data_IF_510633380296
#
_entry.id   IF_510633380296
#
_cell.length_a   1.000
_cell.length_b   1.000
_cell.length_c   1.000
_cell.angle_alpha   90.00
_cell.angle_beta   90.00
_cell.angle_gamma   90.00
#
_symmetry.space_group_name_H-M   'P 1'
#
loop_
_entity.id
_entity.type
_entity.pdbx_description
1 polymer ?
#
# COMPACT_ATOMS: atom_id res chain seq x y z
N UNK A 1 -0.40 20.89 20.93
CA UNK A 1 0.22 19.89 21.72
C UNK A 1 0.04 18.49 21.09
N UNK A 2 -0.48 18.23 20.20
CA UNK A 2 -0.43 17.00 19.27
C UNK A 2 0.97 16.30 19.00
N UNK A 3 1.66 16.53 18.02
CA UNK A 3 2.84 16.43 17.46
C UNK A 3 3.98 16.49 18.47
N UNK A 4 3.55 17.56 19.53
CA UNK A 4 4.47 17.18 20.57
C UNK A 4 5.01 15.56 21.71
N UNK A 5 3.47 15.33 21.61
CA UNK A 5 3.06 13.89 22.61
C UNK A 5 3.60 13.02 21.80
N UNK A 6 3.41 13.09 20.19
CA UNK A 6 3.70 11.79 19.61
C UNK A 6 5.11 12.11 19.24
N UNK A 7 6.15 13.47 19.24
CA UNK A 7 7.48 13.69 19.36
C UNK A 7 7.94 12.84 20.62
N UNK A 8 7.57 12.82 21.78
CA UNK A 8 7.81 12.04 22.66
C UNK A 8 7.98 10.83 22.77
N UNK A 9 6.98 9.72 22.60
CA UNK A 9 6.38 8.70 22.21
C UNK A 9 7.65 8.00 21.24
N UNK A 10 8.29 8.56 20.31
CA UNK A 10 9.57 8.55 19.53
C UNK A 10 10.77 8.12 20.13
N UNK A 11 10.81 9.67 20.54
CA UNK A 11 12.04 10.16 21.02
C UNK A 11 12.62 10.76 22.03
N UNK A 12 11.60 10.87 23.13
CA UNK A 12 11.90 11.57 24.46
C UNK A 12 13.05 11.24 25.04
N UNK A 13 14.28 11.99 25.51
CA UNK A 13 15.30 11.70 25.84
C UNK A 13 15.42 10.74 27.45
N UNK A 14 15.93 9.36 27.12
CA UNK A 14 16.51 8.92 28.56
C UNK A 14 17.20 9.77 29.78
N UNK A 15 17.12 8.93 30.55
CA UNK A 15 18.03 9.55 31.68
C UNK A 15 18.28 11.13 32.20
N UNK A 16 17.43 11.96 31.84
CA UNK A 16 17.47 13.33 32.09
C UNK A 16 16.60 13.89 33.19
N UNK A 17 15.87 13.03 34.07
CA UNK A 17 14.96 13.48 34.95
C UNK A 17 13.45 14.15 34.68
N UNK A 18 13.46 14.23 33.18
CA UNK A 18 12.46 15.06 32.95
C UNK A 18 11.18 14.11 32.12
N UNK A 19 9.73 14.01 32.32
CA UNK A 19 8.61 13.17 31.86
C UNK A 19 9.08 11.77 32.04
N UNK A 20 9.74 11.18 30.68
CA UNK A 20 9.65 9.73 30.26
C UNK A 20 10.76 9.49 29.63
N UNK A 21 10.56 8.51 28.77
CA UNK A 21 11.42 7.87 27.99
C UNK A 21 10.78 7.31 26.41
N UNK A 22 11.47 7.94 25.22
CA UNK A 22 10.99 7.77 23.56
C UNK A 22 11.21 5.74 23.69
N UNK A 23 10.72 5.13 22.55
CA UNK A 23 10.74 3.93 22.22
C UNK A 23 12.02 4.08 21.87
N UNK A 24 12.13 5.15 20.84
CA UNK A 24 13.86 4.71 20.31
C UNK A 24 14.99 6.10 20.59
N UNK A 25 14.92 6.48 22.10
CA UNK A 25 15.23 7.74 22.27
C UNK A 25 16.58 8.18 22.17
N UNK A 26 17.13 7.52 21.45
CA UNK A 26 18.69 8.13 20.73
C UNK A 26 18.21 8.28 19.80
N UNK A 27 17.30 8.39 18.93
CA UNK A 27 16.65 8.95 17.19
C UNK A 27 16.80 10.50 17.26
N UNK A 28 17.09 10.55 16.06
CA UNK A 28 16.48 12.38 15.81
C UNK A 28 15.36 12.39 15.65
N UNK A 29 14.35 13.30 15.66
CA UNK A 29 13.37 13.62 15.17
C UNK A 29 12.93 14.88 14.69
N UNK A 30 12.24 15.01 13.67
CA UNK A 30 11.94 16.26 12.94
C UNK A 30 10.30 16.24 13.22
N UNK A 31 9.84 17.73 13.18
CA UNK A 31 8.28 17.71 13.22
C UNK A 31 8.04 18.71 11.85
N UNK A 32 7.22 18.31 11.41
CA UNK A 32 6.45 19.13 10.02
C UNK A 32 4.79 19.78 10.61
N UNK A 33 4.79 20.75 10.71
CA UNK A 33 3.77 21.64 10.91
C UNK A 33 2.92 22.09 10.16
N UNK A 34 1.88 21.18 9.70
CA UNK A 34 1.36 20.90 8.35
C UNK A 34 -0.27 21.31 8.58
N UNK A 35 -0.86 20.75 9.81
CA UNK A 35 -2.21 20.61 10.41
C UNK A 35 -2.64 21.95 10.76
N UNK A 36 -1.57 22.80 11.31
CA UNK A 36 -2.34 24.45 11.57
C UNK A 36 -2.60 24.94 10.32
N UNK A 37 -3.57 24.69 9.88
CA UNK A 37 -4.16 25.85 8.41
C UNK A 37 -5.74 25.74 8.43
N UNK A 38 -6.19 26.68 7.74
CA UNK A 38 -7.47 27.07 7.31
C UNK A 38 -8.08 25.90 6.64
N UNK A 39 -7.40 25.42 5.61
CA UNK A 39 -7.61 24.21 4.99
C UNK A 39 -6.85 23.10 4.78
N UNK A 40 -6.88 22.11 4.60
CA UNK A 40 -5.57 21.54 3.98
C UNK A 40 -5.74 21.29 2.97
N UNK A 41 -4.86 21.06 1.72
CA UNK A 41 -4.89 21.00 0.23
C UNK A 41 -3.59 19.66 0.19
N UNK A 42 -3.80 18.89 -0.90
CA UNK A 42 -3.12 18.04 -1.57
C UNK A 42 -1.49 18.25 -1.67
N UNK A 43 -1.38 20.01 -2.24
CA UNK A 43 -0.02 20.28 -2.18
C UNK A 43 0.31 20.49 -0.64
N UNK A 44 -0.30 20.84 0.15
CA UNK A 44 0.35 20.75 1.58
C UNK A 44 1.06 19.55 1.61
N UNK A 45 0.00 18.46 1.74
CA UNK A 45 0.04 16.96 2.40
C UNK A 45 1.38 16.13 1.60
N UNK A 46 1.24 16.44 -0.33
CA UNK A 46 2.46 15.59 -0.38
C UNK A 46 3.82 16.97 -0.56
N UNK A 47 3.79 18.19 0.14
CA UNK A 47 4.64 18.42 0.03
C UNK A 47 5.21 17.81 1.46
N UNK A 48 4.62 17.60 2.59
CA UNK A 48 4.89 17.39 4.15
C UNK A 48 5.35 15.77 4.19
N UNK A 49 4.83 15.00 2.92
CA UNK A 49 5.12 13.60 2.81
C UNK A 49 6.74 13.35 2.49
N UNK A 50 6.66 14.01 0.93
CA UNK A 50 7.25 14.59 0.61
C UNK A 50 8.96 15.49 0.71
N UNK A 51 8.79 15.66 2.25
CA UNK A 51 9.81 15.99 3.05
C UNK A 51 10.62 15.91 3.33
N UNK A 52 12.42 15.78 2.58
CA UNK A 52 13.58 16.09 3.04
C UNK A 52 13.56 14.13 2.76
N UNK A 53 13.24 13.60 1.84
CA UNK A 53 13.11 11.98 1.67
C UNK A 53 13.77 11.44 1.72
N UNK A 54 15.29 11.93 1.50
CA UNK A 54 16.36 10.71 2.13
C UNK A 54 17.26 10.79 3.27
N UNK A 55 16.77 11.92 3.97
CA UNK A 55 16.90 12.39 5.35
C UNK A 55 16.32 11.59 6.41
N UNK A 56 14.62 11.90 6.02
CA UNK A 56 13.98 11.19 6.79
C UNK A 56 13.59 9.80 6.73
N UNK A 57 13.96 8.84 7.64
CA UNK A 57 13.29 7.57 7.63
C UNK A 57 12.16 6.97 7.56
N UNK A 58 11.62 7.68 8.17
CA UNK A 58 10.11 7.40 9.02
C UNK A 58 9.24 8.49 9.48
N UNK A 59 8.09 9.07 8.52
CA UNK A 59 6.99 9.61 8.67
C UNK A 59 5.87 8.80 9.65
N UNK A 60 5.47 9.58 10.57
CA UNK A 60 4.58 9.03 11.85
C UNK A 60 3.39 10.09 12.04
N UNK A 61 2.18 10.04 11.29
CA UNK A 61 0.74 10.67 10.99
C UNK A 61 -0.66 10.29 11.30
N UNK A 62 -1.83 10.84 11.28
CA UNK A 62 -2.66 10.76 11.72
C UNK A 62 -3.88 11.36 10.91
N UNK A 63 -3.91 11.82 9.57
CA UNK A 63 -4.77 12.37 8.79
C UNK A 63 -5.27 12.77 7.37
N UNK A 64 -5.76 13.38 6.51
CA UNK A 64 -5.71 12.93 4.73
C UNK A 64 -6.64 14.03 4.11
N UNK A 65 -6.47 13.94 3.12
CA UNK A 65 -6.44 13.27 1.38
C UNK A 65 -5.83 13.44 0.01
N UNK A 66 -4.85 13.27 -0.35
CA UNK A 66 -3.97 11.90 -0.96
C UNK A 66 -2.44 11.96 -1.04
N UNK A 67 -1.88 10.66 -1.16
CA UNK A 67 -0.37 10.39 -1.96
C UNK A 67 0.12 9.20 -2.21
N UNK A 68 1.35 9.33 -2.60
CA UNK A 68 2.15 8.44 -4.00
C UNK A 68 3.10 7.18 -3.22
N UNK A 69 4.03 7.70 -2.52
CA UNK A 69 4.67 7.20 -1.52
C UNK A 69 6.57 6.46 -1.77
N UNK A 70 7.11 6.83 -3.06
CA UNK A 70 7.76 5.98 -3.94
C UNK A 70 9.20 6.39 -4.34
N UNK A 71 10.07 7.79 -3.59
CA UNK A 71 10.94 7.97 -3.74
C UNK A 71 12.08 8.53 -2.65
N UNK A 72 12.14 7.42 -1.86
CA UNK A 72 13.29 8.10 -0.82
C UNK A 72 14.40 6.81 0.24
N UNK A 73 14.67 7.18 1.29
CA UNK A 73 15.72 6.93 1.56
C UNK A 73 16.41 5.55 0.89
N UNK A 74 17.26 6.08 0.03
CA UNK A 74 18.54 6.04 -1.41
C UNK A 74 17.56 4.95 -2.28
N UNK A 75 16.30 4.61 -2.35
CA UNK A 75 15.93 3.57 -2.86
C UNK A 75 15.13 2.83 -2.31
N UNK A 76 15.56 2.64 -1.07
CA UNK A 76 15.12 1.57 0.09
C UNK A 76 13.10 2.09 0.62
N UNK A 77 13.27 3.27 0.08
CA UNK A 77 11.63 3.96 0.33
C UNK A 77 11.03 3.66 1.81
N UNK A 78 10.57 5.39 2.13
CA UNK A 78 10.49 5.49 3.38
C UNK A 78 9.29 4.57 3.93
N UNK A 79 9.35 4.69 5.40
CA UNK A 79 8.43 4.11 6.10
C UNK A 79 7.10 5.46 6.89
N UNK A 80 5.86 4.80 5.76
CA UNK A 80 4.51 5.99 6.40
C UNK A 80 4.02 5.53 7.56
N UNK A 81 3.74 5.71 8.84
CA UNK A 81 3.26 4.79 10.04
C UNK A 81 1.80 5.40 10.43
N UNK A 82 0.94 4.66 9.91
CA UNK A 82 -0.66 5.44 9.89
C UNK A 82 -1.07 5.28 11.30
N UNK A 83 -1.90 5.72 12.02
CA UNK A 83 -3.34 5.86 12.92
C UNK A 83 -4.13 5.15 11.95
N UNK A 84 -4.88 4.11 12.41
CA UNK A 84 -5.71 3.50 11.83
C UNK A 84 -7.31 4.28 11.66
N UNK A 85 -7.46 5.52 12.63
CA UNK A 85 -8.33 5.93 12.96
C UNK A 85 -9.24 6.04 14.09
N UNK A 86 -10.04 6.93 14.68
CA UNK A 86 -10.54 7.42 16.25
C UNK A 86 -12.16 7.30 15.99
N UNK A 87 -12.73 6.76 14.44
CA UNK A 87 -14.43 6.57 14.04
C UNK A 87 -14.92 5.70 15.20
N UNK A 88 -14.25 4.84 15.70
CA UNK A 88 -14.81 3.35 16.74
C UNK A 88 -15.51 2.71 15.71
N UNK A 89 -16.97 2.02 16.27
CA UNK A 89 -17.39 0.97 15.76
C UNK A 89 -18.62 1.08 14.54
N UNK A 90 -18.50 2.73 14.38
CA UNK A 90 -19.73 3.27 13.21
C UNK A 90 -18.86 3.41 11.75
N UNK A 91 -17.66 2.81 11.93
CA UNK A 91 -16.97 3.73 10.78
C UNK A 91 -15.93 2.48 10.21
N UNK A 92 -14.84 2.47 9.03
CA UNK A 92 -14.55 1.27 8.69
C UNK A 92 -13.01 1.59 8.11
N UNK A 93 -11.97 1.69 8.75
CA UNK A 93 -10.69 2.61 8.39
C UNK A 93 -9.95 1.81 7.19
N UNK A 94 -10.88 1.26 5.81
CA UNK A 94 -10.78 0.67 4.46
C UNK A 94 -11.24 1.58 3.43
N UNK A 95 -11.96 2.85 4.50
CA UNK A 95 -12.88 3.98 3.85
C UNK A 95 -11.85 5.42 3.99
N UNK A 96 -10.49 5.53 5.09
CA UNK A 96 -9.56 6.14 4.79
C UNK A 96 -8.59 5.50 3.71
N UNK A 97 -8.18 6.70 2.80
CA UNK A 97 -7.34 5.97 1.89
C UNK A 97 -5.73 6.03 2.01
N UNK A 98 -5.28 6.45 3.06
CA UNK A 98 -3.92 6.44 3.97
C UNK A 98 -3.92 4.56 4.74
N UNK A 99 -5.06 4.80 5.76
CA UNK A 99 -4.98 3.54 6.35
C UNK A 99 -5.42 2.45 5.60
N UNK A 100 -5.92 2.56 4.25
CA UNK A 100 -6.34 1.50 3.59
C UNK A 100 -4.84 1.20 2.35
N UNK A 101 -3.76 2.25 2.01
CA UNK A 101 -2.87 2.28 1.42
C UNK A 101 -1.93 1.02 1.19
N UNK A 102 -1.92 0.61 0.67
CA UNK A 102 -0.52 -0.86 0.51
C UNK A 102 1.10 -0.06 0.82
N UNK A 103 1.03 1.65 0.80
CA UNK A 103 2.29 2.12 1.37
C UNK A 103 2.41 2.46 2.94
N UNK A 104 1.53 2.70 3.17
CA UNK A 104 1.46 3.14 4.42
C UNK A 104 1.57 1.37 5.63
N UNK A 105 1.59 1.73 6.84
CA UNK A 105 1.70 0.93 7.78
C UNK A 105 0.64 1.07 8.50
N UNK A 106 -0.38 0.89 8.41
CA UNK A 106 -1.87 1.31 9.36
C UNK A 106 -1.42 0.33 10.78
N UNK A 107 -1.71 0.98 11.59
CA UNK A 107 -1.47 1.29 12.90
C UNK A 107 -3.10 1.25 13.69
N UNK A 108 -3.40 0.03 14.75
CA UNK A 108 -4.82 0.46 15.43
C UNK A 108 -4.20 0.02 16.86
N UNK A 109 -5.25 0.80 18.20
CA UNK A 109 -4.62 0.44 19.49
C UNK A 109 -4.84 -0.76 19.92
N UNK A 110 -4.16 -1.54 21.31
CA UNK A 110 -4.74 -2.30 21.92
C UNK A 110 -4.94 -1.44 23.56
N UNK A 111 -5.50 -2.30 24.38
CA UNK A 111 -5.24 -1.40 26.03
C UNK A 111 -4.61 -2.17 26.84
N UNK A 112 -4.17 -1.79 27.83
CA UNK A 112 -3.47 -2.70 29.11
C UNK A 112 -3.68 -3.91 29.31
N UNK A 113 -4.90 -4.46 29.41
CA UNK A 113 -5.70 -5.40 29.64
C UNK A 113 -6.28 -6.23 28.45
N UNK A 114 -5.66 -5.97 27.17
CA UNK A 114 -5.96 -6.92 26.20
C UNK A 114 -6.66 -6.94 25.37
N UNK A 115 -8.04 -5.52 25.59
CA UNK A 115 -8.97 -5.40 24.78
C UNK A 115 -8.78 -4.32 23.68
N UNK A 116 -9.79 -4.02 22.70
CA UNK A 116 -9.62 -2.78 21.75
C UNK A 116 -10.04 -1.81 22.56
N UNK A 117 -9.34 -0.35 21.83
CA UNK A 117 -10.00 0.72 22.60
C UNK A 117 -11.81 1.22 22.40
N UNK A 118 -12.31 1.66 22.87
CA UNK A 118 -13.89 2.58 21.79
C UNK A 118 -13.93 2.98 20.59
N UNK A 119 -12.89 3.54 20.61
CA UNK A 119 -12.52 4.31 19.57
C UNK A 119 -11.74 3.83 18.12
N UNK A 120 -11.38 2.17 18.44
CA UNK A 120 -10.22 1.70 17.79
C UNK A 120 -11.08 1.34 16.27
N UNK A 121 -11.15 2.34 14.90
CA UNK A 121 -11.57 1.50 14.25
C UNK A 121 -11.37 0.27 13.25
N UNK A 122 -12.50 -0.59 12.80
CA UNK A 122 -12.01 -1.96 11.85
C UNK A 122 -12.14 -2.14 10.65
N UNK A 123 -11.19 -2.85 10.23
CA UNK A 123 -10.62 -2.89 8.53
C UNK A 123 -9.75 -4.10 8.26
N UNK A 124 -9.70 -3.80 6.94
CA UNK A 124 -8.38 -5.06 6.79
C UNK A 124 -7.26 -5.18 6.18
N UNK A 125 -7.50 -3.55 6.19
CA UNK A 125 -5.74 -3.06 6.13
C UNK A 125 -4.92 -2.51 7.00
N UNK A 126 -5.41 -2.58 8.20
CA UNK A 126 -4.98 -3.14 9.73
C UNK A 126 -3.72 -3.76 10.16
N UNK A 127 -2.36 -3.33 9.95
CA UNK A 127 -1.36 -4.24 9.76
C UNK A 127 -0.86 -5.01 10.83
N UNK A 128 -0.81 -4.40 12.78
CA UNK A 128 -0.78 -4.48 13.77
C UNK A 128 -1.29 -3.08 14.52
N UNK A 129 -1.18 -3.89 16.16
CA UNK A 129 -1.43 -2.73 17.26
C UNK A 129 -0.19 -2.70 17.72
N UNK A 130 -0.47 -0.96 18.37
CA UNK A 130 0.93 -0.94 19.47
C UNK A 130 -0.63 -0.72 20.93
N UNK A 131 0.37 -0.21 22.45
CA UNK A 131 -1.00 0.56 23.41
C UNK A 131 -1.05 1.59 23.08
N UNK A 132 -2.48 2.22 23.15
CA UNK A 132 -2.95 3.25 23.88
C UNK A 132 -4.14 3.20 24.95
N UNK A 133 -4.71 4.39 25.07
CA UNK A 133 -5.71 4.16 26.21
C UNK A 133 -6.84 3.71 25.60
N UNK A 134 -7.71 3.42 26.68
CA UNK A 134 -9.31 2.95 26.58
C UNK A 134 -10.21 3.94 26.44
N UNK A 135 -9.77 5.08 26.64
CA UNK A 135 -10.45 6.32 27.69
C UNK A 135 -11.80 6.10 28.25
N UNK A 136 -11.57 4.88 28.89
CA UNK A 136 -12.72 4.55 30.19
C UNK A 136 -12.21 5.33 31.26
N UNK A 137 -11.32 6.06 31.22
CA UNK A 137 -10.92 6.85 32.20
C UNK A 137 -10.30 8.04 31.23
N UNK A 138 -10.47 9.24 31.81
CA UNK A 138 -9.73 10.26 30.81
C UNK A 138 -9.02 10.95 31.51
N UNK A 139 -8.34 10.35 32.64
CA UNK A 139 -6.85 10.78 33.71
C UNK A 139 -5.82 9.38 33.19
N UNK A 140 -6.52 8.57 32.75
CA UNK A 140 -4.97 7.54 31.99
C UNK A 140 -4.91 7.62 30.69
N UNK A 141 -4.10 7.11 30.05
CA UNK A 141 -3.35 7.68 28.89
C UNK A 141 -1.75 7.02 28.84
N UNK A 142 -0.89 7.39 27.07
CA UNK A 142 0.34 7.29 27.04
C UNK A 142 0.78 8.02 28.11
N UNK A 143 1.99 7.93 28.48
CA UNK A 143 2.81 9.33 29.61
C UNK A 143 3.75 9.65 28.30
N UNK A 144 4.07 10.71 28.11
CA UNK A 144 5.13 11.65 26.96
C UNK A 144 5.11 13.08 27.32
N UNK A 145 6.08 13.51 26.57
CA UNK A 145 6.18 15.52 26.51
C UNK A 145 5.02 16.05 25.95
N UNK A 146 5.08 17.22 26.64
CA UNK A 146 3.85 17.97 26.18
C UNK A 146 4.13 19.23 25.74
N UNK A 147 3.45 20.54 25.22
CA UNK A 147 3.92 22.13 25.14
C UNK A 147 4.43 22.44 26.37
N UNK A 148 5.11 23.71 26.44
CA UNK A 148 5.51 24.34 27.22
C UNK A 148 6.11 24.40 28.64
N UNK A 149 6.78 23.02 28.28
CA UNK A 149 7.92 22.26 29.19
C UNK A 149 7.40 21.10 30.00
N UNK A 150 5.93 20.75 29.35
CA UNK A 150 5.43 20.11 30.13
C UNK A 150 5.22 18.48 30.50
N UNK A 151 4.72 17.53 30.83
CA UNK A 151 4.35 16.34 30.60
C UNK A 151 3.16 15.98 30.54
N UNK A 152 2.39 14.73 30.16
CA UNK A 152 1.20 14.36 29.94
C UNK A 152 1.34 13.06 30.42
N UNK A 153 -0.07 12.49 30.77
CA UNK A 153 -0.27 10.95 30.90
C UNK A 153 -1.67 10.63 30.43
N UNK A 154 -2.06 11.74 29.98
CA UNK A 154 -3.31 11.53 28.92
C UNK A 154 -3.46 11.20 27.65
N UNK A 155 -2.07 11.20 26.89
CA UNK A 155 -2.40 11.02 25.42
C UNK A 155 -3.17 9.97 25.00
N UNK A 156 -3.90 9.30 24.21
CA UNK A 156 -4.61 8.76 23.77
C UNK A 156 -5.09 8.61 22.49
N UNK A 157 -5.85 7.72 22.12
CA UNK A 157 -6.15 7.91 20.01
C UNK A 157 -5.25 6.62 19.66
N UNK A 158 -6.05 6.08 18.68
CA UNK A 158 -4.91 5.48 17.77
C UNK A 158 -3.48 6.44 16.84
N UNK A 159 -3.93 7.58 17.34
CA UNK A 159 -2.65 8.56 17.18
C UNK A 159 -1.81 8.59 18.35
N UNK A 160 -1.90 7.96 19.52
CA UNK A 160 -0.45 7.73 20.27
C UNK A 160 -0.37 6.23 19.74
N UNK A 161 -1.02 5.39 19.47
CA UNK A 161 -0.49 4.38 19.00
C UNK A 161 0.93 3.80 18.07
N UNK A 162 0.57 5.01 16.77
CA UNK A 162 1.63 5.30 15.38
C UNK A 162 2.93 5.76 16.01
N UNK A 163 2.69 6.79 16.86
CA UNK A 163 3.90 7.27 17.36
C UNK A 163 4.85 6.05 17.73
N UNK A 164 3.93 4.95 18.80
CA UNK A 164 5.04 3.98 19.41
C UNK A 164 5.43 2.94 18.49
N UNK A 165 4.74 2.56 17.12
CA UNK A 165 5.20 1.98 16.13
C UNK A 165 6.20 2.49 15.57
N UNK A 166 6.26 3.76 14.77
CA UNK A 166 7.19 4.34 14.44
C UNK A 166 8.89 4.69 15.12
N UNK A 167 8.40 4.72 16.63
CA UNK A 167 9.66 4.03 17.62
C UNK A 167 10.81 2.52 17.42
N UNK A 168 9.16 1.54 17.13
CA UNK A 168 9.33 0.30 17.28
C UNK A 168 10.31 0.29 16.01
N UNK A 169 9.43 0.55 14.32
CA UNK A 169 10.45 1.18 13.34
C UNK A 169 11.85 1.33 13.28
N UNK A 170 12.19 2.22 14.04
CA UNK A 170 13.59 2.84 14.16
C UNK A 170 14.50 2.48 15.11
N UNK A 171 13.86 1.37 15.70
CA UNK A 171 14.44 0.30 16.26
C UNK A 171 14.90 -0.91 15.50
N UNK A 172 14.62 -1.02 14.24
CA UNK A 172 14.13 -2.08 13.42
C UNK A 172 15.63 -1.44 12.32
N UNK A 173 15.06 -0.69 11.91
CA UNK A 173 16.33 0.36 11.22
C UNK A 173 17.52 0.66 11.76
N UNK A 174 17.47 0.75 12.65
CA UNK A 174 18.69 0.79 13.48
C UNK A 174 19.76 -0.69 13.69
N UNK A 175 19.36 -1.84 13.68
CA UNK A 175 19.11 -2.77 13.64
C UNK A 175 19.69 -3.38 12.25
N UNK A 176 18.92 -2.92 11.42
CA UNK A 176 19.40 -3.44 9.88
C UNK A 176 18.96 -2.04 9.00
N UNK A 177 19.94 -1.23 8.55
CA UNK A 177 19.42 0.10 7.63
C UNK A 177 19.45 -0.42 6.31
N UNK A 178 19.50 -1.66 5.79
CA UNK A 178 19.07 -1.59 4.39
C UNK A 178 17.55 -2.36 4.18
N UNK A 179 17.06 -2.61 5.27
CA UNK A 179 15.58 -3.11 4.94
C UNK A 179 14.67 -2.09 4.74
N UNK A 180 13.96 -2.11 3.25
CA UNK A 180 13.07 -1.67 2.54
C UNK A 180 11.73 -1.34 3.13
N UNK A 181 10.55 -0.39 2.70
CA UNK A 181 9.48 -0.07 2.99
C UNK A 181 9.16 -1.51 3.07
N UNK A 182 8.62 -2.46 2.38
CA UNK A 182 8.15 -3.65 2.57
C UNK A 182 8.65 -4.67 3.55
N UNK A 183 10.04 -4.52 3.54
CA UNK A 183 10.79 -5.55 4.81
C UNK A 183 10.41 -5.04 6.20
N UNK A 184 10.06 -4.09 6.39
CA UNK A 184 9.03 -3.57 7.72
C UNK A 184 7.67 -4.51 7.49
N UNK A 185 6.53 -3.77 7.01
CA UNK A 185 5.59 -4.73 6.77
C UNK A 185 5.76 -6.16 6.72
N UNK A 186 6.77 -6.81 6.18
CA UNK A 186 7.03 -8.22 6.05
C UNK A 186 7.29 -8.46 8.18
N UNK A 187 8.40 -8.15 8.57
CA UNK A 187 8.59 -7.77 9.85
C UNK A 187 7.44 -7.96 10.86
N UNK A 188 7.00 -6.82 10.30
CA UNK A 188 5.45 -6.20 11.12
C UNK A 188 4.37 -7.63 11.49
N UNK A 189 4.26 -8.29 10.21
CA UNK A 189 3.30 -9.42 10.52
C UNK A 189 4.05 -11.05 10.96
N UNK A 190 5.40 -10.43 10.82
CA UNK A 190 6.03 -12.28 11.34
C UNK A 190 6.53 -11.92 12.94
N UNK A 191 6.67 -10.66 13.40
CA UNK A 191 6.79 -10.74 15.01
C UNK A 191 5.26 -10.16 15.57
N UNK A 192 4.42 -9.59 15.26
CA UNK A 192 3.59 -9.24 16.08
C UNK A 192 2.91 -10.25 17.18
N UNK A 193 2.52 -10.15 17.89
CA UNK A 193 1.55 -11.10 19.07
C UNK A 193 0.33 -10.86 19.24
N UNK A 194 -1.01 -11.89 19.14
CA UNK A 194 -1.99 -11.83 19.47
C UNK A 194 -2.36 -11.87 21.12
N UNK A 195 -0.90 -11.60 22.00
CA UNK A 195 -1.36 -12.42 23.33
C UNK A 195 -2.00 -11.98 23.76
N UNK A 196 -2.87 -12.48 24.61
CA UNK A 196 -4.36 -12.24 25.38
C UNK A 196 -5.17 -10.62 24.74
N UNK A 197 -5.11 -10.42 23.33
CA UNK A 197 -6.01 -9.76 22.39
C UNK A 197 -7.14 -10.41 22.31
N UNK A 198 -8.41 -9.49 22.48
CA UNK A 198 -9.71 -9.34 22.58
C UNK A 198 -10.62 -8.52 22.20
N UNK A 199 -11.86 -8.66 21.16
CA UNK A 199 -12.64 -7.38 20.86
C UNK A 199 -13.80 -7.72 22.23
N UNK A 200 -13.67 -6.48 22.91
CA UNK A 200 -14.54 -6.38 24.16
C UNK A 200 -16.13 -6.51 24.02
N UNK A 201 -16.60 -6.43 22.92
CA UNK A 201 -18.10 -6.95 22.52
C UNK A 201 -17.79 -7.53 21.49
N UNK A 202 -17.02 -8.83 20.93
CA UNK A 202 -17.04 -10.08 20.59
C UNK A 202 -17.30 -10.30 19.02
N UNK A 203 -17.45 -8.93 18.39
CA UNK A 203 -17.85 -8.31 16.78
C UNK A 203 -16.25 -9.61 16.18
N UNK A 204 -15.35 -9.12 16.18
CA UNK A 204 -13.99 -9.60 15.27
C UNK A 204 -13.76 -10.40 16.04
N UNK A 205 -13.54 -12.23 15.45
CA UNK A 205 -12.88 -13.45 15.61
C UNK A 205 -11.43 -13.02 15.39
N UNK A 206 -10.76 -13.48 16.31
CA UNK A 206 -9.48 -14.30 15.50
C UNK A 206 -9.48 -15.30 14.46
N UNK A 207 -8.81 -15.08 13.19
CA UNK A 207 -9.02 -15.84 12.50
C UNK A 207 -7.41 -16.42 11.95
N UNK A 208 -7.36 -17.89 11.08
CA UNK A 208 -6.11 -18.00 10.56
C UNK A 208 -6.11 -17.87 8.75
N UNK A 209 -5.80 -17.48 8.83
CA UNK A 209 -5.18 -17.21 6.91
C UNK A 209 -4.70 -18.98 6.66
N UNK A 210 -4.72 -18.76 4.81
CA UNK A 210 -4.16 -20.21 4.72
C UNK A 210 -2.79 -20.60 4.83
N UNK A 211 -2.33 -19.77 5.23
CA UNK A 211 -0.63 -20.01 5.78
C UNK A 211 -0.26 -20.02 7.17
N UNK A 212 -1.48 -20.02 8.27
CA UNK A 212 -1.17 -20.35 9.51
C UNK A 212 -1.00 -19.44 9.97
N UNK A 213 -1.09 -17.94 9.43
CA UNK A 213 -0.72 -17.09 10.56
C UNK A 213 -2.01 -15.98 11.15
N UNK A 214 -2.43 -16.10 12.72
CA UNK A 214 -3.88 -15.02 13.22
C UNK A 214 -3.89 -14.12 13.00
N UNK A 215 -5.36 -13.37 12.21
CA UNK A 215 -5.27 -11.87 11.77
C UNK A 215 -6.78 -11.55 12.71
N UNK A 216 -6.77 -10.14 13.06
CA UNK A 216 -7.75 -9.69 13.16
C UNK A 216 -8.73 -7.98 12.86
N UNK A 217 -9.34 -7.95 12.53
CA UNK A 217 -9.59 -6.69 11.68
C UNK A 217 -9.56 -5.33 13.08
N UNK A 218 -9.56 -5.17 14.21
CA UNK A 218 -8.59 -4.60 14.79
C UNK A 218 -7.45 -4.94 15.37
N UNK A 219 -6.42 -5.95 15.43
CA UNK A 219 -5.58 -6.01 16.09
C UNK A 219 -4.91 -5.91 14.94
N UNK A 220 -5.12 -6.04 13.34
CA UNK A 220 -4.25 -7.14 12.27
C UNK A 220 -3.65 -8.01 12.84
N UNK A 221 -2.45 -8.26 12.89
CA UNK A 221 -1.25 -9.46 13.39
C UNK A 221 -1.33 -9.71 14.91
N UNK A 222 -1.64 -8.84 15.77
CA UNK A 222 -1.37 -8.29 16.94
C UNK A 222 -0.66 -7.26 17.18
N UNK A 223 -0.37 -7.18 18.46
CA UNK A 223 0.64 -5.88 19.02
C UNK A 223 1.92 -5.87 18.54
N UNK A 224 2.81 -5.36 18.17
CA UNK A 224 3.95 -5.12 18.30
C UNK A 224 4.97 -5.87 19.04
N UNK A 225 6.32 -6.69 18.96
CA UNK A 225 7.41 -6.64 19.51
C UNK A 225 8.48 -6.05 18.90
N UNK A 226 8.59 -5.43 19.88
CA UNK A 226 10.35 -4.59 19.56
C UNK A 226 11.43 -5.57 19.76
N UNK A 227 11.50 -6.61 20.53
CA UNK A 227 12.53 -7.30 20.74
C UNK A 227 12.68 -8.55 19.69
N UNK A 228 11.54 -8.73 19.55
CA UNK A 228 11.47 -10.04 18.03
C UNK A 228 11.80 -9.43 16.90
N UNK A 229 10.96 -8.02 16.42
CA UNK A 229 11.63 -7.31 15.87
C UNK A 229 12.65 -7.18 15.01
N UNK A 230 13.43 -6.57 16.45
CA UNK A 230 14.35 -6.07 16.33
C UNK A 230 15.98 -7.61 15.98
N UNK A 231 15.60 -8.79 16.57
CA UNK A 231 15.83 -10.07 16.48
C UNK A 231 16.06 -10.90 15.09
N UNK A 232 14.59 -10.19 14.40
CA UNK A 232 14.63 -10.89 12.81
C UNK A 232 14.72 -10.49 12.45
N UNK A 233 14.90 -8.50 12.04
CA UNK A 233 15.61 -7.94 11.47
C UNK A 233 17.14 -7.66 11.33
N UNK A 234 17.71 -8.43 12.31
CA UNK A 234 19.43 -8.47 12.32
C UNK A 234 19.72 -9.32 11.26
N UNK A 235 18.44 -10.52 11.06
CA UNK A 235 19.13 -11.66 10.01
C UNK A 235 18.40 -11.99 8.89
N UNK A 236 17.42 -10.37 8.41
CA UNK A 236 16.55 -10.38 7.47
C UNK A 236 17.26 -10.27 6.15
N UNK A 237 16.51 -10.80 5.13
CA UNK A 237 17.07 -10.88 4.16
C UNK A 237 16.18 -9.96 3.17
N UNK A 238 16.03 -9.06 2.24
CA UNK A 238 15.72 -8.45 1.77
C UNK A 238 14.42 -9.25 0.71
N UNK A 239 13.46 -8.64 0.54
CA UNK A 239 12.37 -9.52 0.07
C UNK A 239 12.45 -9.09 -1.58
N UNK A 240 12.18 -10.36 -1.99
CA UNK A 240 12.54 -10.29 -3.60
C UNK A 240 11.52 -8.84 -4.28
N UNK A 241 12.60 -7.96 -5.40
CA UNK A 241 11.74 -7.55 -5.92
C UNK A 241 11.41 -8.06 -7.40
N UNK A 242 10.20 -7.38 -7.57
CA UNK A 242 9.80 -7.87 -9.39
C UNK A 242 11.10 -7.57 -10.58
N UNK A 243 11.95 -8.19 -10.36
CA UNK A 243 13.48 -7.95 -11.48
C UNK A 243 12.78 -8.06 -12.72
N UNK A 244 13.18 -7.76 -13.79
CA UNK A 244 12.80 -7.90 -15.22
C UNK A 244 14.37 -8.19 -15.71
N UNK A 245 14.59 -9.92 -15.99
CA UNK A 245 16.03 -10.76 -16.21
C UNK A 245 16.05 -10.31 -17.60
N UNK A 246 17.80 -9.57 -17.50
CA UNK A 246 18.02 -9.25 -18.91
C UNK A 246 17.96 -9.93 -19.90
N UNK A 247 17.87 -11.49 -20.04
CA UNK A 247 18.40 -12.32 -21.42
C UNK A 247 16.65 -12.84 -21.33
N UNK A 248 15.25 -13.21 -20.84
CA UNK A 248 14.64 -13.54 -20.38
C UNK A 248 13.38 -13.01 -19.91
N UNK A 249 12.34 -13.14 -20.36
CA UNK A 249 10.89 -12.14 -20.71
C UNK A 249 10.49 -12.29 -19.07
N UNK A 250 10.14 -11.19 -18.17
CA UNK A 250 9.24 -11.53 -16.77
C UNK A 250 7.39 -11.40 -17.60
N UNK A 251 6.90 -12.68 -16.92
CA UNK A 251 5.76 -12.59 -17.30
C UNK A 251 4.50 -12.62 -16.35
N UNK A 252 3.95 -11.63 -16.01
CA UNK A 252 3.15 -11.78 -15.03
C UNK A 252 1.20 -11.93 -15.45
N UNK A 253 0.73 -12.66 -14.72
CA UNK A 253 -0.86 -12.80 -14.81
C UNK A 253 -1.60 -12.41 -13.75
N UNK A 254 -3.18 -11.83 -14.38
CA UNK A 254 -4.33 -11.76 -13.87
C UNK A 254 -5.23 -12.28 -14.46
N UNK A 255 -6.07 -13.06 -13.59
CA UNK A 255 -7.02 -13.72 -13.77
C UNK A 255 -8.51 -13.31 -13.71
N UNK A 256 -9.40 -12.55 -14.15
CA UNK A 256 -10.42 -11.53 -14.29
C UNK A 256 -11.86 -12.57 -14.11
N UNK A 257 -12.55 -12.31 -13.39
CA UNK A 257 -13.92 -12.61 -14.18
C UNK A 257 -14.95 -11.10 -14.80
N UNK A 258 -14.40 -10.18 -14.92
CA UNK A 258 -14.17 -9.05 -16.01
C UNK A 258 -15.97 -8.25 -15.19
N UNK A 259 -15.59 -8.24 -13.51
CA UNK A 259 -17.40 -7.93 -12.99
C UNK A 259 -17.93 -8.78 -13.02
N UNK A 260 -18.34 -9.73 -13.89
CA UNK A 260 -19.31 -11.02 -13.59
C UNK A 260 -20.37 -10.78 -12.64
N UNK A 261 -21.70 -10.21 -13.23
CA UNK A 261 -22.47 -10.06 -12.33
C UNK A 261 -23.10 -7.97 -11.49
N UNK A 262 -21.85 -7.49 -11.44
CA UNK A 262 -21.74 -6.22 -11.07
C UNK A 262 -22.13 -5.20 -12.01
N UNK A 263 -22.84 -4.02 -11.38
CA UNK A 263 -22.87 -3.01 -12.68
C UNK A 263 -21.67 -2.53 -13.23
N UNK A 264 -20.58 -2.59 -12.90
CA UNK A 264 -19.55 -2.42 -14.10
C UNK A 264 -19.05 -3.60 -14.82
N UNK A 265 -19.95 -4.72 -15.09
CA UNK A 265 -19.41 -6.13 -15.67
C UNK A 265 -19.53 -5.40 -16.72
N UNK A 266 -17.81 -6.14 -17.84
CA UNK A 266 -17.72 -5.87 -18.70
C UNK A 266 -17.78 -7.00 -19.77
N UNK A 267 -18.47 -7.56 -21.02
CA UNK A 267 -18.45 -8.70 -21.75
C UNK A 267 -17.69 -7.92 -22.81
N UNK A 268 -17.72 -7.34 -23.56
CA UNK A 268 -17.64 -6.33 -24.79
C UNK A 268 -16.55 -5.43 -24.57
N UNK A 269 -15.29 -5.65 -25.41
CA UNK A 269 -14.29 -5.26 -25.01
C UNK A 269 -14.00 -3.77 -25.79
N UNK A 270 -13.37 -2.53 -25.23
CA UNK A 270 -13.34 -1.44 -25.87
C UNK A 270 -11.65 -1.28 -26.16
N UNK A 271 -11.67 -0.70 -25.40
CA UNK A 271 -10.33 -0.41 -24.58
C UNK A 271 -9.85 -0.93 -23.58
N UNK A 272 -8.25 -1.46 -23.40
CA UNK A 272 -7.64 -2.41 -22.41
C UNK A 272 -6.46 -1.27 -22.13
N UNK A 273 -6.05 -1.10 -20.51
CA UNK A 273 -5.37 -0.17 -20.30
C UNK A 273 -4.33 -1.15 -18.94
N UNK A 274 -2.76 -1.08 -19.42
CA UNK A 274 -2.02 -1.73 -18.63
C UNK A 274 -1.24 -0.50 -18.02
N UNK A 275 -1.73 -0.35 -16.34
CA UNK A 275 -1.14 0.83 -15.62
C UNK A 275 0.00 0.42 -15.10
N UNK A 276 1.38 0.74 -15.33
CA UNK A 276 2.82 0.56 -14.39
C UNK A 276 2.81 1.43 -13.79
N UNK A 277 3.98 0.72 -12.87
CA UNK A 277 5.15 1.28 -12.62
C UNK A 277 6.11 0.74 -12.80
N UNK A 278 7.18 0.97 -13.19
CA UNK A 278 8.28 0.43 -13.87
C UNK A 278 9.36 1.46 -13.56
N UNK A 279 10.86 0.74 -13.35
CA UNK A 279 12.41 1.49 -13.59
C UNK A 279 13.13 0.31 -13.96
N UNK A 280 14.23 0.70 -14.86
CA UNK A 280 15.19 0.40 -15.84
C UNK A 280 16.33 1.26 -15.65
N UNK A 281 17.98 0.27 -15.77
CA UNK A 281 18.66 1.36 -16.43
C UNK A 281 18.79 1.65 -17.79
N UNK A 282 17.94 1.18 -18.22
CA UNK A 282 17.44 2.03 -19.54
C UNK A 282 16.76 1.83 -20.04
N UNK A 283 15.05 2.78 -19.87
CA UNK A 283 14.09 2.76 -20.19
C UNK A 283 13.75 2.75 -21.27
N UNK A 284 14.44 2.73 -22.84
CA UNK A 284 14.31 2.54 -24.09
C UNK A 284 14.73 1.40 -24.48
N UNK A 285 15.04 0.79 -24.23
CA UNK A 285 15.18 -0.87 -24.14
C UNK A 285 14.28 -1.79 -23.43
N UNK A 286 13.03 -1.27 -22.81
CA UNK A 286 11.82 -2.07 -21.92
C UNK A 286 10.88 -2.47 -23.08
N UNK A 287 10.51 -3.49 -23.20
CA UNK A 287 9.42 -3.70 -24.49
C UNK A 287 8.43 -4.48 -23.69
N UNK A 288 7.21 -3.94 -23.42
CA UNK A 288 6.08 -4.52 -22.82
C UNK A 288 5.34 -5.10 -23.70
N UNK A 289 4.50 -6.23 -23.77
CA UNK A 289 3.44 -6.78 -24.48
C UNK A 289 2.28 -7.53 -23.60
N UNK A 290 0.93 -7.27 -24.36
CA UNK A 290 -0.06 -8.17 -23.21
C UNK A 290 -1.06 -8.64 -24.23
N UNK A 291 -1.18 -9.54 -23.35
CA UNK A 291 -2.16 -11.10 -24.23
C UNK A 291 -3.58 -10.73 -23.34
N UNK A 292 -4.71 -11.19 -24.06
CA UNK A 292 -5.77 -11.56 -23.87
C UNK A 292 -6.25 -12.36 -23.72
N UNK A 293 -7.46 -12.78 -22.78
CA UNK A 293 -7.55 -14.59 -22.39
C UNK A 293 -8.03 -15.16 -23.84
N UNK A 294 -8.29 -14.83 -25.26
CA UNK A 294 -8.76 -14.88 -26.19
C UNK A 294 -7.49 -14.91 -27.23
N UNK A 295 -6.06 -15.08 -26.57
CA UNK A 295 -4.76 -14.81 -27.87
C UNK A 295 -4.08 -13.89 -28.17
N UNK A 296 -5.03 -12.43 -28.33
CA UNK A 296 -4.48 -11.48 -29.06
C UNK A 296 -3.25 -10.70 -28.07
N UNK A 297 -2.10 -10.89 -28.54
CA UNK A 297 -1.09 -10.27 -28.24
C UNK A 297 -0.57 -9.00 -28.84
N UNK A 298 -0.48 -7.55 -27.67
CA UNK A 298 -0.67 -6.40 -28.24
C UNK A 298 1.10 -5.98 -27.57
N UNK A 299 1.34 -5.49 -28.44
CA UNK A 299 2.62 -4.81 -28.17
C UNK A 299 2.50 -3.31 -27.55
N UNK A 300 2.48 -3.01 -26.28
CA UNK A 300 2.14 -1.80 -25.78
C UNK A 300 3.31 -1.11 -24.92
N UNK A 301 4.54 -1.11 -25.45
CA UNK A 301 5.98 -0.50 -25.63
C UNK A 301 6.43 -0.92 -26.62
N UNK A 302 7.00 -0.53 -27.81
CA UNK A 302 8.30 -0.65 -28.03
C UNK A 302 10.01 -0.65 -27.88
N UNK A 303 10.48 -1.02 -28.30
CA UNK A 303 11.98 -0.70 -28.21
C UNK A 303 11.84 1.11 -28.78
N UNK A 304 12.13 1.77 -28.12
CA UNK A 304 12.54 3.51 -27.82
C UNK A 304 14.35 3.67 -28.24
N UNK A 305 15.11 3.98 -29.59
CA UNK A 305 16.31 3.56 -29.32
C UNK A 305 17.15 4.70 -28.95
N UNK A 306 16.27 5.98 -28.83
CA UNK A 306 16.95 7.47 -28.04
C UNK A 306 16.31 7.75 -27.21
N UNK A 307 15.81 6.55 -26.47
CA UNK A 307 15.11 6.74 -25.09
C UNK A 307 16.33 6.43 -24.19
N UNK A 308 17.30 7.27 -23.78
CA UNK A 308 18.40 6.80 -22.67
C UNK A 308 17.91 6.82 -21.07
N UNK A 309 16.41 7.25 -21.35
CA UNK A 309 16.80 7.19 -19.18
C UNK A 309 16.91 5.90 -18.61
N UNK A 310 17.45 6.35 -17.75
CA UNK A 310 18.10 5.86 -16.34
C UNK A 310 17.48 6.08 -15.09
N UNK A 311 16.71 6.95 -15.07
CA UNK A 311 16.46 7.55 -13.64
C UNK A 311 14.30 7.29 -13.20
N UNK A 312 13.88 7.88 -14.50
CA UNK A 312 12.67 8.05 -13.93
C UNK A 312 11.91 6.53 -14.27
N UNK A 313 12.12 6.12 -15.29
CA UNK A 313 11.21 4.49 -15.76
C UNK A 313 9.37 5.31 -16.21
N UNK A 314 8.66 4.46 -15.57
CA UNK A 314 7.41 5.24 -16.09
C UNK A 314 6.74 5.32 -14.56
N UNK A 315 5.57 6.02 -13.93
CA UNK A 315 5.35 5.89 -12.68
C UNK A 315 3.68 5.99 -12.88
N UNK A 316 3.05 5.26 -13.06
CA UNK A 316 1.37 5.04 -12.83
C UNK A 316 1.06 5.19 -14.37
N UNK A 317 1.73 4.50 -15.51
CA UNK A 317 1.82 4.86 -16.78
C UNK A 317 1.08 4.27 -17.57
N UNK A 318 -0.59 4.67 -18.34
CA UNK A 318 -1.21 3.92 -18.56
C UNK A 318 -1.36 3.44 -20.03
N UNK A 319 -0.65 2.45 -20.34
CA UNK A 319 -0.26 2.14 -21.67
C UNK A 319 -1.79 1.08 -22.50
N UNK A 320 -2.05 1.78 -23.02
CA UNK A 320 -3.79 1.44 -23.78
C UNK A 320 -3.42 0.42 -25.12
N UNK A 321 -4.29 -0.46 -25.45
CA UNK A 321 -4.88 -1.22 -26.66
C UNK A 321 -6.21 -0.77 -26.98
N UNK A 322 -6.57 -0.81 -28.13
CA UNK A 322 -7.32 -1.35 -28.62
C UNK A 322 -7.70 -2.55 -29.62
N UNK A 323 -6.45 -3.16 -29.65
CA UNK A 323 -6.58 -4.87 -30.65
C UNK A 323 -7.56 -5.93 -30.12
N UNK A 324 -7.68 -5.80 -28.72
CA UNK A 324 -8.46 -6.77 -28.23
C UNK A 324 -10.26 -5.84 -28.26
N UNK A 325 -10.29 -5.41 -29.07
CA UNK A 325 -12.01 -4.50 -29.19
C UNK A 325 -12.66 -5.86 -30.18
N UNK A 326 -14.08 -5.73 -29.04
CA UNK A 326 -15.13 -6.81 -29.16
C UNK A 326 -14.87 -8.50 -28.73
N UNK A 327 -13.60 -8.22 -27.95
CA UNK A 327 -13.11 -9.35 -27.45
C UNK A 327 -13.95 -9.61 -25.62
N UNK A 328 -14.23 -10.96 -25.17
CA UNK A 328 -14.23 -11.41 -24.31
C UNK A 328 -12.86 -10.94 -23.34
N UNK A 329 -13.16 -10.35 -22.24
CA UNK A 329 -12.04 -10.03 -20.84
C UNK A 329 -12.40 -11.38 -20.35
N UNK A 330 -13.07 -12.12 -20.28
CA UNK A 330 -12.85 -13.06 -18.71
C UNK A 330 -12.11 -14.05 -18.75
N UNK A 331 -11.25 -14.61 -18.09
CA UNK A 331 -9.86 -15.43 -18.30
C UNK A 331 -8.67 -14.63 -17.62
N UNK A 332 -7.67 -15.39 -18.42
CA UNK A 332 -6.07 -15.00 -17.67
C UNK A 332 -5.26 -14.22 -18.82
N UNK A 333 -5.32 -13.09 -18.32
CA UNK A 333 -4.89 -11.44 -18.83
C UNK A 333 -3.10 -12.38 -18.62
N UNK A 334 -2.17 -11.38 -19.36
CA UNK A 334 -0.72 -11.91 -19.73
C UNK A 334 0.37 -10.85 -19.57
N UNK A 335 0.94 -9.97 -18.84
CA UNK A 335 1.57 -8.85 -19.71
C UNK A 335 3.29 -9.32 -19.60
N UNK A 336 3.68 -9.52 -20.05
CA UNK A 336 5.29 -10.08 -20.20
C UNK A 336 6.31 -8.58 -20.76
N UNK A 337 7.13 -8.49 -19.70
CA UNK A 337 8.43 -7.74 -19.93
C UNK A 337 9.43 -8.27 -20.39
N UNK A 338 10.00 -7.40 -21.21
CA UNK A 338 11.84 -7.93 -21.43
C UNK A 338 12.36 -6.30 -21.44
N UNK A 339 13.73 -7.04 -21.70
CA UNK A 339 14.87 -6.02 -22.42
C UNK A 339 14.99 -6.64 -24.17
N UNK A 340 15.21 -5.42 -24.99
CA UNK A 340 15.24 -5.65 -26.15
C UNK A 340 16.88 -4.61 -26.01
N UNK A 341 17.96 -5.18 -26.01
CA UNK A 341 19.40 -4.55 -26.04
C UNK A 341 20.22 -5.76 -26.11
N UNK A 342 21.49 -5.27 -26.31
CA UNK A 342 22.60 -6.01 -27.17
C UNK A 342 23.39 -5.79 -25.25
N UNK A 343 23.59 -5.25 -24.81
CA UNK A 343 23.87 -4.88 -23.66
C UNK A 343 23.18 -5.12 -22.13
N UNK A 344 23.89 -6.25 -21.33
CA UNK A 344 22.91 -6.40 -20.52
C UNK A 344 22.12 -5.24 -19.53
N UNK A 345 20.67 -4.99 -19.63
CA UNK A 345 19.93 -4.05 -18.56
C UNK A 345 19.45 -4.89 -17.48
N UNK A 346 19.36 -3.89 -16.78
CA UNK A 346 18.08 -4.27 -15.06
C UNK A 346 17.15 -3.55 -15.02
N UNK A 347 15.90 -4.13 -14.78
CA UNK A 347 14.99 -2.90 -14.11
C UNK A 347 13.78 -3.62 -13.28
N UNK A 348 12.94 -3.62 -12.53
CA UNK A 348 11.91 -3.61 -11.53
C UNK A 348 10.64 -3.14 -12.18
N UNK A 349 9.67 -3.84 -11.98
CA UNK A 349 7.96 -3.65 -12.28
C UNK A 349 7.41 -3.75 -10.82
N UNK A 350 7.74 -2.53 -10.59
CA UNK A 350 6.84 -1.91 -9.10
C UNK A 350 5.68 -2.67 -8.69
N UNK A 351 5.11 -1.92 -9.96
CA UNK A 351 3.28 -2.14 -9.82
C UNK A 351 2.24 -2.42 -11.56
N UNK A 352 1.80 -3.11 -11.73
CA UNK A 352 0.89 -3.19 -12.56
C UNK A 352 -0.48 -3.32 -12.24
N UNK A 353 -1.36 -2.65 -13.07
CA UNK A 353 -3.18 -2.82 -12.80
C UNK A 353 -3.54 -2.71 -14.24
N UNK A 354 -4.52 -3.67 -14.56
CA UNK A 354 -5.29 -4.20 -15.26
C UNK A 354 -6.67 -3.09 -15.73
N UNK A 355 -7.49 -2.62 -16.61
CA UNK A 355 -8.26 -1.83 -16.46
C UNK A 355 -8.83 -1.98 -17.56
N UNK A 356 -10.51 -2.67 -17.83
CA UNK A 356 -11.33 -3.08 -19.10
C UNK A 356 -12.18 -2.11 -18.93
N UNK A 357 -12.05 -1.54 -20.42
CA UNK A 357 -13.53 -0.78 -20.84
C UNK A 357 -14.22 -1.07 -21.58
N UNK A 358 -15.47 -0.98 -21.35
CA UNK A 358 -16.65 -1.74 -22.54
C UNK A 358 -18.12 -1.63 -22.44
N UNK A 359 -18.54 -2.60 -22.67
CA UNK A 359 -20.13 -2.69 -22.67
C UNK A 359 -20.52 -4.72 -21.80
N UNK A 360 -21.11 -4.08 -20.77
CA UNK A 360 -22.61 -5.10 -20.77
C UNK A 360 -23.02 -6.32 -21.74
N UNK A 361 -23.81 -5.21 -21.96
CA UNK A 361 -24.86 -5.66 -23.21
C UNK A 361 -24.28 -5.64 -24.61
N UNK A 362 -24.76 -6.31 -25.58
CA UNK A 362 -23.97 -6.23 -26.97
C UNK A 362 -24.03 -5.48 -27.88
N UNK A 363 -22.95 -4.61 -28.46
CA UNK A 363 -23.52 -3.07 -28.63
C UNK A 363 -23.49 -3.44 -30.10
N UNK A 364 -23.95 -4.23 -31.05
CA UNK A 364 -23.93 -4.46 -32.59
C UNK A 364 -25.46 -5.33 -32.43
N UNK A 365 -26.03 -5.53 -31.71
CA UNK A 365 -27.24 -6.41 -32.15
C UNK A 365 -28.30 -5.91 -32.80
N UNK A 366 -28.83 -4.39 -32.99
CA UNK A 366 -29.97 -4.12 -33.79
C UNK A 366 -29.06 -3.63 -35.15
N UNK A 367 -28.40 -3.77 -35.38
CA UNK A 367 -27.30 -2.98 -36.80
C UNK A 367 -27.57 -3.78 -37.77
N UNK A 368 -27.94 -3.59 -38.71
CA UNK A 368 -27.75 -4.66 -40.51
C UNK A 368 -26.56 -4.87 -40.79
N UNK A 369 -26.59 -6.42 -41.01
CA UNK A 369 -25.43 -6.59 -41.72
C UNK A 369 -25.80 -6.15 -43.41
N UNK A 370 -25.06 -5.09 -43.74
CA UNK A 370 -25.14 -4.87 -45.37
C UNK A 370 -24.35 -5.65 -46.52
N UNK A 371 -23.12 -5.99 -45.62
CA UNK A 371 -21.95 -6.79 -46.52
C UNK A 371 -21.34 -8.00 -45.59
N UNK A 372 -21.74 -9.00 -46.00
CA UNK A 372 -21.32 -10.04 -45.22
C UNK A 372 -19.63 -10.03 -44.88
N UNK A 373 -18.87 -9.84 -45.23
CA UNK A 373 -17.50 -9.59 -45.39
C UNK A 373 -17.29 -8.53 -44.49
N UNK A 374 -17.88 -7.78 -44.27
CA UNK A 374 -17.42 -6.29 -43.64
C UNK A 374 -17.57 -6.44 -41.93
N UNK A 375 -16.38 -5.61 -40.70
CA UNK A 375 -16.00 -6.52 -39.71
C UNK A 375 -17.45 -6.29 -39.08
N UNK A 376 -18.26 -5.14 -39.19
CA UNK A 376 -19.68 -5.63 -38.42
C UNK A 376 -20.33 -7.19 -38.63
N UNK A 377 -20.00 -7.48 -39.71
CA UNK A 377 -20.82 -9.15 -40.06
C UNK A 377 -19.74 -10.00 -39.10
N UNK A 378 -18.59 -9.73 -39.08
CA UNK A 378 -17.69 -10.86 -38.28
C UNK A 378 -17.65 -10.62 -36.64
N UNK A 379 -17.81 -9.39 -36.40
CA UNK A 379 -18.11 -9.47 -34.72
C UNK A 379 -19.41 -9.94 -34.19
N UNK A 380 -20.37 -9.46 -35.03
CA UNK A 380 -21.79 -10.17 -34.51
C UNK A 380 -21.88 -11.52 -34.80
N UNK A 381 -21.08 -12.18 -35.48
CA UNK A 381 -21.15 -13.97 -35.91
C UNK A 381 -20.44 -14.04 -34.46
N UNK A 382 -18.97 -13.84 -33.85
CA UNK A 382 -18.38 -14.04 -33.43
C UNK A 382 -19.28 -13.77 -31.79
N UNK A 383 -20.15 -12.97 -31.57
CA UNK A 383 -21.09 -12.33 -30.35
C UNK A 383 -22.12 -13.68 -30.60
N UNK A 384 -22.76 -13.62 -32.21
CA UNK A 384 -24.13 -14.41 -31.41
C UNK A 384 -23.40 -16.38 -31.48
N UNK A 385 -22.74 -16.37 -31.53
CA UNK A 385 -22.49 -17.80 -31.44
C UNK A 385 -21.66 -18.11 -30.02
N UNK A 386 -21.42 -17.27 -29.00
CA UNK A 386 -21.23 -17.46 -27.86
C UNK A 386 -22.28 -17.10 -27.33
N UNK A 387 -23.12 -16.43 -27.11
CA UNK A 387 -24.93 -16.55 -26.43
C UNK A 387 -25.44 -17.86 -26.89
N UNK A 388 -25.17 -19.07 -27.57
CA UNK A 388 -25.59 -20.58 -27.69
C UNK A 388 -25.29 -21.24 -26.99
N UNK A 389 -23.86 -20.90 -25.99
CA UNK A 389 -22.86 -21.77 -25.31
C UNK A 389 -23.12 -21.32 -23.45
#
# INVERSE_FOLDING_TARGET
>A
SHGTRCAGEVAAARDNGICGVGVAYDSKIAGIRMLDQPYMTDLIEANSMGHEPNLIDIYSASWGPTDDGKTGRNGLGNIYVWASGDGGEDDDCNCDGYAASMWTVSINSAINDGQNAHYDESCSSTLASTFSNGAKDPNTGVATTDLYGKCTTTHSGTSAAAPEAAGVFALALEANTKLSWRDIQHLTVLTSKRNSLFDAKGRFKWTMNGVGLEFNHLFGFGVLDAGAMVALAKRWKTVPARKIPSNKSLIMKITTNACKGENTEVRYLEHVQAVLTLNATRRGDVELFLTSPMGTRSMILSRRQNDDDSRDGFSKWPFMTTHTWGEYPQGTWTLEAKFNSQTPQTGFIKEWTLMLHGTRDPPYTELPVLDPHSKLAIVKKAHESRSKM
#
